data_IF_244050770924
#
_entry.id   IF_244050770924
#
_cell.length_a   1.000
_cell.length_b   1.000
_cell.length_c   1.000
_cell.angle_alpha   90.00
_cell.angle_beta   90.00
_cell.angle_gamma   90.00
#
_symmetry.space_group_name_H-M   'P 1'
#
loop_
_entity.id
_entity.type
_entity.pdbx_description
1 polymer ?
#
# COMPACT_ATOMS: atom_id res chain seq x y z
N UNK A 1 33.48 -1.86 -15.86
CA UNK A 1 33.66 -0.65 -15.72
C UNK A 1 34.91 -0.51 -14.52
N UNK A 2 35.62 0.05 -14.23
CA UNK A 2 36.85 -0.17 -12.36
C UNK A 2 35.96 0.10 -11.60
N UNK A 3 34.96 0.74 -11.73
CA UNK A 3 33.91 1.08 -10.95
C UNK A 3 32.78 0.13 -10.91
N UNK A 4 33.05 -1.45 -10.39
CA UNK A 4 32.22 -2.08 -10.66
C UNK A 4 31.21 -2.48 -11.50
N UNK A 5 30.36 -1.45 -12.20
CA UNK A 5 29.31 -1.44 -13.05
C UNK A 5 29.88 -1.95 -14.69
N UNK A 6 28.76 -2.39 -15.19
CA UNK A 6 28.45 -2.19 -16.73
C UNK A 6 28.87 -0.79 -17.12
N UNK A 7 29.43 -0.78 -18.19
CA UNK A 7 29.80 0.65 -18.91
C UNK A 7 28.90 2.30 -19.00
N UNK A 8 27.73 1.08 -19.62
CA UNK A 8 26.10 1.48 -19.47
C UNK A 8 25.41 1.84 -18.37
N UNK A 9 25.76 1.22 -17.02
CA UNK A 9 24.98 1.89 -16.50
C UNK A 9 26.25 2.60 -15.03
N UNK A 10 26.73 3.00 -15.04
CA UNK A 10 27.89 3.81 -14.48
C UNK A 10 27.34 5.10 -14.56
N UNK A 11 27.56 5.83 -13.60
CA UNK A 11 27.49 7.25 -13.72
C UNK A 11 28.60 8.13 -13.93
N UNK A 12 29.60 7.42 -13.41
CA UNK A 12 30.99 8.24 -13.69
C UNK A 12 31.27 7.56 -15.52
N UNK A 13 31.20 6.75 -15.71
CA UNK A 13 31.35 6.11 -17.37
C UNK A 13 30.67 6.31 -17.75
N UNK A 14 29.37 6.80 -17.61
CA UNK A 14 28.44 7.06 -18.71
C UNK A 14 27.72 7.93 -18.57
N UNK A 15 28.40 9.30 -18.29
CA UNK A 15 27.54 10.55 -18.27
C UNK A 15 26.76 10.76 -18.54
N UNK A 16 27.22 11.03 -20.22
CA UNK A 16 26.02 11.19 -20.89
C UNK A 16 24.64 10.74 -21.17
N UNK A 17 24.43 9.40 -20.18
CA UNK A 17 23.27 8.78 -20.17
C UNK A 17 22.31 9.28 -19.04
N UNK A 18 22.95 9.75 -17.84
CA UNK A 18 22.61 10.06 -16.71
C UNK A 18 22.03 11.63 -16.82
N UNK A 19 21.35 11.98 -16.40
CA UNK A 19 21.32 13.42 -15.73
C UNK A 19 21.94 13.95 -14.75
N UNK A 20 21.58 15.23 -14.23
CA UNK A 20 22.05 15.81 -12.75
C UNK A 20 21.08 14.86 -11.63
N UNK A 21 20.25 14.27 -12.11
CA UNK A 21 19.50 13.63 -11.03
C UNK A 21 19.93 12.05 -10.68
N UNK A 22 21.30 11.93 -11.27
CA UNK A 22 21.57 10.49 -11.05
C UNK A 22 21.03 9.66 -11.48
N UNK A 23 19.88 9.52 -12.81
CA UNK A 23 19.09 8.79 -13.41
C UNK A 23 18.88 8.91 -14.47
N UNK A 24 18.95 7.75 -15.18
CA UNK A 24 18.82 7.39 -16.63
C UNK A 24 18.18 8.41 -17.22
N UNK A 25 18.43 9.35 -18.55
CA UNK A 25 17.79 10.36 -19.20
C UNK A 25 16.57 9.88 -19.52
N UNK A 26 16.40 8.93 -20.17
CA UNK A 26 15.36 8.61 -20.77
C UNK A 26 13.86 8.00 -20.16
N UNK A 27 14.78 8.08 -18.56
CA UNK A 27 13.34 7.54 -17.72
C UNK A 27 13.50 8.60 -16.57
N UNK A 28 13.63 9.65 -16.41
CA UNK A 28 13.63 10.67 -15.51
C UNK A 28 12.40 11.73 -16.30
N UNK A 29 11.18 11.52 -14.72
CA UNK A 29 10.41 12.03 -14.38
C UNK A 29 10.81 13.81 -14.58
N UNK A 30 11.68 14.71 -13.45
CA UNK A 30 12.12 15.75 -13.87
C UNK A 30 12.64 16.06 -15.34
N UNK A 31 13.11 15.74 -15.80
CA UNK A 31 13.82 15.77 -17.07
C UNK A 31 12.72 15.08 -18.44
N UNK A 32 11.55 15.15 -18.03
CA UNK A 32 10.77 14.43 -19.02
C UNK A 32 11.06 13.78 -20.37
N UNK A 33 12.14 12.43 -19.51
CA UNK A 33 12.54 11.74 -20.80
C UNK A 33 11.43 10.75 -21.37
N UNK A 34 12.27 10.79 -22.82
CA UNK A 34 11.41 10.51 -23.85
C UNK A 34 10.81 9.31 -23.64
N UNK A 35 11.16 8.36 -22.81
CA UNK A 35 10.77 7.16 -22.08
C UNK A 35 9.38 7.22 -20.65
N UNK A 36 9.33 8.77 -20.32
CA UNK A 36 8.08 8.55 -19.73
C UNK A 36 7.01 9.93 -20.20
N UNK A 37 5.36 9.03 -20.09
CA UNK A 37 4.52 9.58 -20.17
C UNK A 37 4.10 10.71 -19.72
N UNK A 38 3.13 11.70 -20.68
CA UNK A 38 2.38 12.76 -19.85
C UNK A 38 1.68 12.43 -18.64
N UNK A 39 1.56 11.06 -18.13
CA UNK A 39 1.50 11.08 -16.71
C UNK A 39 2.28 10.48 -15.59
N UNK A 40 3.64 11.40 -15.98
CA UNK A 40 4.48 10.80 -15.27
C UNK A 40 5.30 9.38 -14.46
N UNK A 41 4.49 8.37 -15.37
CA UNK A 41 4.93 7.06 -15.70
C UNK A 41 5.52 6.38 -16.80
N UNK A 42 6.06 5.56 -16.40
CA UNK A 42 6.84 5.41 -17.85
C UNK A 42 5.86 4.53 -19.04
N UNK A 43 6.40 5.05 -20.42
CA UNK A 43 5.44 4.95 -21.52
C UNK A 43 4.68 3.52 -21.28
N UNK A 44 5.48 2.62 -21.33
CA UNK A 44 4.92 1.06 -21.63
C UNK A 44 4.48 0.66 -19.84
N UNK A 45 3.99 1.49 -19.19
CA UNK A 45 3.15 1.05 -18.19
C UNK A 45 2.04 1.79 -17.53
N UNK A 46 2.24 2.32 -18.40
CA UNK A 46 1.36 3.83 -18.56
C UNK A 46 -0.41 3.35 -18.69
N UNK A 47 -0.64 3.24 -17.93
CA UNK A 47 -2.50 2.57 -18.04
C UNK A 47 -3.62 3.60 -19.04
N UNK A 48 -3.40 4.43 -18.78
CA UNK A 48 -3.99 5.75 -20.10
C UNK A 48 -3.09 5.92 -20.95
N UNK A 49 -2.10 5.64 -21.37
CA UNK A 49 -1.31 5.98 -22.87
C UNK A 49 -1.42 4.55 -23.21
N UNK A 50 -2.38 3.28 -23.07
CA UNK A 50 -2.10 1.55 -23.61
C UNK A 50 -1.19 1.73 -23.69
N UNK A 51 0.08 1.92 -22.71
CA UNK A 51 1.39 1.01 -22.58
C UNK A 51 1.39 -0.30 -22.67
N UNK A 52 2.05 -1.06 -23.47
CA UNK A 52 1.94 -2.14 -23.95
C UNK A 52 2.53 -3.33 -23.15
N UNK A 53 3.15 -2.91 -21.78
CA UNK A 53 2.64 -3.66 -20.59
C UNK A 53 2.27 -3.60 -19.76
N UNK A 54 0.52 -2.62 -19.93
CA UNK A 54 -0.78 -3.31 -19.16
C UNK A 54 -1.73 -3.65 -19.95
N UNK A 55 -2.81 -4.66 -19.00
CA UNK A 55 -3.20 -5.41 -19.79
C UNK A 55 -4.76 -4.48 -19.31
N UNK A 56 -5.90 -5.47 -20.52
CA UNK A 56 -7.15 -4.56 -20.43
C UNK A 56 -7.69 -4.28 -18.75
N UNK A 57 -7.50 -4.65 -17.85
CA UNK A 57 -7.75 -4.86 -17.04
C UNK A 57 -6.93 -4.09 -15.40
N UNK A 58 -6.03 -2.82 -16.43
CA UNK A 58 -5.40 -1.81 -15.36
C UNK A 58 -4.01 -2.28 -15.06
N UNK A 59 -4.18 -3.27 -15.18
CA UNK A 59 -3.01 -4.32 -14.39
C UNK A 59 -1.42 -4.40 -15.50
N UNK A 60 -0.26 -4.72 -14.53
CA UNK A 60 0.87 -5.21 -15.51
C UNK A 60 0.45 -6.42 -15.80
N UNK A 61 0.71 -6.98 -17.21
CA UNK A 61 0.57 -8.62 -17.71
C UNK A 61 1.14 -9.27 -16.59
N UNK A 62 2.63 -8.78 -16.72
CA UNK A 62 2.81 -10.17 -15.93
C UNK A 62 2.21 -10.12 -14.26
N UNK A 63 1.54 -9.26 -13.92
CA UNK A 63 0.76 -9.07 -12.48
C UNK A 63 -0.43 -9.80 -12.64
N UNK A 64 -1.35 -9.85 -13.87
CA UNK A 64 -2.77 -10.09 -13.95
C UNK A 64 -2.88 -11.12 -13.79
N UNK A 65 -3.65 -12.12 -12.62
CA UNK A 65 -3.98 -13.55 -13.17
C UNK A 65 -4.84 -13.89 -14.14
N UNK A 66 -6.03 -12.93 -14.22
CA UNK A 66 -6.83 -12.84 -15.20
C UNK A 66 -5.91 -13.41 -16.66
N UNK A 67 -5.23 -12.31 -16.49
CA UNK A 67 -4.27 -12.70 -18.22
C UNK A 67 -3.24 -14.11 -17.96
N UNK A 68 -3.19 -14.89 -17.15
CA UNK A 68 -2.33 -15.86 -16.80
C UNK A 68 -0.83 -15.47 -16.95
N UNK A 69 -0.46 -14.00 -16.56
CA UNK A 69 0.72 -13.26 -16.03
C UNK A 69 1.29 -14.05 -15.01
N UNK A 70 2.56 -13.96 -15.32
CA UNK A 70 3.88 -14.80 -15.36
C UNK A 70 4.25 -14.95 -13.78
N UNK A 71 3.59 -14.19 -13.16
CA UNK A 71 4.30 -14.00 -11.52
C UNK A 71 2.80 -14.98 -10.95
N UNK A 72 1.91 -15.94 -11.68
CA UNK A 72 0.92 -16.73 -10.98
C UNK A 72 1.39 -18.35 -11.56
N UNK A 73 1.02 -19.49 -11.04
CA UNK A 73 1.27 -20.52 -11.48
C UNK A 73 -0.22 -20.71 -11.74
N UNK A 74 -0.18 -22.16 -12.63
CA UNK A 74 -1.49 -22.61 -12.98
C UNK A 74 -2.50 -22.81 -12.19
N UNK A 75 -1.95 -22.83 -10.41
CA UNK A 75 -3.15 -23.05 -9.64
C UNK A 75 -3.40 -21.65 -9.15
N UNK A 76 -3.18 -20.65 -9.73
CA UNK A 76 -3.46 -18.96 -9.33
C UNK A 76 -3.06 -18.87 -8.25
N UNK A 77 -1.98 -19.33 -7.60
CA UNK A 77 -1.33 -18.90 -6.62
C UNK A 77 0.04 -18.05 -7.25
N UNK A 78 0.87 -16.93 -6.31
CA UNK A 78 1.70 -16.80 -6.72
C UNK A 78 3.25 -17.79 -6.93
N UNK A 79 4.32 -17.56 -8.26
CA UNK A 79 4.60 -19.13 -8.39
C UNK A 79 5.72 -18.89 -6.87
N UNK A 80 6.57 -17.55 -6.54
CA UNK A 80 7.25 -17.87 -5.82
C UNK A 80 6.68 -18.39 -4.01
N UNK A 81 5.37 -18.11 -4.11
CA UNK A 81 4.76 -19.26 -3.03
C UNK A 81 4.32 -20.28 -3.25
N UNK A 82 3.99 -20.61 -4.13
CA UNK A 82 3.01 -21.86 -4.67
C UNK A 82 4.04 -22.97 -3.96
N UNK A 83 3.35 -23.78 -2.64
CA UNK A 83 3.58 -24.66 -2.33
C UNK A 83 3.83 -26.44 -3.40
N UNK A 84 2.54 -26.35 -4.42
CA UNK A 84 2.34 -27.78 -5.54
C UNK A 84 3.42 -27.09 -6.55
N UNK A 85 3.82 -25.85 -6.82
CA UNK A 85 5.40 -25.79 -7.61
C UNK A 85 6.47 -25.71 -6.84
N UNK A 86 6.81 -26.00 -5.86
CA UNK A 86 7.98 -25.97 -5.15
C UNK A 86 8.63 -24.28 -5.32
N UNK A 87 7.66 -23.43 -5.37
CA UNK A 87 8.12 -21.82 -5.46
C UNK A 87 9.11 -21.48 -4.57
N UNK A 88 10.01 -20.94 -4.74
CA UNK A 88 11.44 -19.88 -4.14
C UNK A 88 11.09 -19.66 -3.02
N UNK A 89 9.84 -19.14 -2.54
CA UNK A 89 9.73 -18.91 -1.39
C UNK A 89 9.10 -19.40 -0.50
N UNK A 90 9.05 -20.85 -0.44
CA UNK A 90 8.58 -21.89 0.61
C UNK A 90 10.25 -22.55 0.87
N UNK A 91 9.87 -22.69 2.00
CA UNK A 91 11.25 -23.89 2.78
C UNK A 91 10.85 -25.34 2.97
N UNK A 92 11.94 -25.47 3.36
CA UNK A 92 11.96 -27.06 3.68
C UNK A 92 10.72 -27.42 4.76
N UNK A 93 10.44 -26.59 5.84
CA UNK A 93 9.28 -26.71 6.80
C UNK A 93 7.75 -26.82 5.39
N UNK A 94 7.87 -26.33 4.40
CA UNK A 94 6.57 -26.43 3.83
C UNK A 94 5.63 -25.00 4.11
N UNK A 95 6.66 -23.92 4.65
CA UNK A 95 6.16 -22.36 5.15
C UNK A 95 6.81 -21.45 4.10
N UNK A 96 6.00 -20.93 4.16
CA UNK A 96 6.64 -19.47 3.13
C UNK A 96 7.67 -18.66 4.53
N UNK A 97 8.85 -18.60 3.50
CA UNK A 97 10.39 -18.68 4.29
C UNK A 97 10.23 -17.28 5.26
N UNK A 98 10.07 -16.30 4.32
CA UNK A 98 10.10 -15.22 5.59
C UNK A 98 9.04 -15.09 6.71
N UNK A 99 8.53 -16.04 6.54
CA UNK A 99 7.78 -16.13 8.08
C UNK A 99 8.43 -17.32 8.68
N UNK A 100 8.86 -17.92 8.21
CA UNK A 100 9.44 -19.43 8.79
C UNK A 100 10.12 -19.31 10.03
N UNK A 101 10.11 -19.73 11.55
CA UNK A 101 10.80 -19.14 12.63
C UNK A 101 12.32 -20.10 12.82
N UNK A 102 11.56 -21.80 12.19
CA UNK A 102 12.84 -22.40 12.24
C UNK A 102 14.18 -21.81 11.44
N UNK A 103 13.27 -20.72 10.02
CA UNK A 103 14.34 -20.85 8.61
C UNK A 103 15.27 -19.40 9.62
N UNK A 104 14.75 -18.74 10.77
CA UNK A 104 14.68 -17.04 10.84
C UNK A 104 14.07 -16.19 9.90
N UNK A 105 13.10 -16.35 8.82
CA UNK A 105 12.78 -15.79 8.11
C UNK A 105 12.62 -14.27 8.27
N UNK A 106 12.67 -13.51 7.75
CA UNK A 106 12.72 -12.06 7.31
C UNK A 106 11.79 -10.96 8.21
N UNK A 107 10.63 -12.35 8.54
CA UNK A 107 9.15 -11.45 9.46
C UNK A 107 9.53 -11.93 10.76
N UNK A 108 10.25 -12.92 11.08
CA UNK A 108 10.43 -13.11 12.81
C UNK A 108 10.97 -12.24 13.72
N UNK A 109 10.90 -12.31 14.95
CA UNK A 109 11.45 -11.82 15.96
C UNK A 109 12.70 -12.53 16.28
N UNK A 110 13.91 -12.27 17.03
CA UNK A 110 14.15 -12.67 17.83
C UNK A 110 13.86 -13.83 19.00
N UNK A 111 12.71 -13.47 19.42
CA UNK A 111 11.59 -14.07 20.35
C UNK A 111 10.86 -15.31 20.00
N UNK A 112 11.34 -15.76 18.20
CA UNK A 112 10.36 -16.69 17.54
C UNK A 112 9.09 -16.64 17.23
N UNK A 113 8.98 -15.36 17.13
CA UNK A 113 7.30 -15.08 17.02
C UNK A 113 7.28 -14.43 15.84
N UNK A 114 6.12 -13.74 15.01
CA UNK A 114 6.22 -12.74 13.70
C UNK A 114 6.31 -11.36 14.66
N UNK A 115 6.95 -10.49 14.06
CA UNK A 115 7.34 -9.54 14.41
C UNK A 115 5.78 -8.47 14.57
N UNK A 116 5.15 -8.50 13.69
CA UNK A 116 3.97 -8.10 13.74
C UNK A 116 2.82 -8.45 14.69
N UNK A 117 3.48 -9.68 15.76
CA UNK A 117 2.26 -10.62 16.88
C UNK A 117 3.05 -10.21 18.05
N UNK A 118 4.69 -9.93 18.09
CA UNK A 118 5.70 -9.94 19.31
C UNK A 118 5.25 -8.58 20.16
N UNK A 119 4.63 -8.47 21.30
CA UNK A 119 4.52 -7.13 21.75
C UNK A 119 5.67 -6.62 21.90
N UNK A 120 7.04 -7.34 22.78
CA UNK A 120 8.22 -6.75 23.01
C UNK A 120 8.71 -6.14 21.81
N UNK A 121 8.57 -6.23 20.79
CA UNK A 121 8.83 -6.06 19.24
C UNK A 121 7.95 -4.82 18.92
N UNK A 122 6.71 -4.58 19.74
CA UNK A 122 5.48 -3.80 18.98
C UNK A 122 4.47 -3.88 18.05
N UNK A 123 4.41 -5.16 18.01
CA UNK A 123 3.96 -5.58 17.30
C UNK A 123 2.14 -7.05 17.76
N UNK A 124 2.20 -6.53 19.45
CA UNK A 124 1.07 -6.39 19.23
C UNK A 124 -0.07 -5.69 19.13
N UNK A 125 -1.06 -5.91 18.47
CA UNK A 125 -2.39 -5.58 18.52
C UNK A 125 -2.44 -4.98 19.80
N UNK A 126 -2.53 -5.59 21.22
CA UNK A 126 -2.97 -4.29 22.00
C UNK A 126 -1.52 -3.41 22.74
N UNK A 127 -1.64 -2.51 23.54
CA UNK A 127 -0.71 -1.86 23.76
C UNK A 127 -0.58 -2.54 25.57
N UNK A 128 0.04 -1.87 26.61
CA UNK A 128 0.01 -1.86 27.51
C UNK A 128 -0.86 -1.74 28.08
N UNK A 129 -1.57 -0.43 27.89
CA UNK A 129 -2.60 0.02 28.42
C UNK A 129 -4.11 -0.47 28.08
N UNK A 130 -4.42 -1.92 27.67
CA UNK A 130 -5.09 -2.93 27.02
C UNK A 130 -6.06 -2.37 26.21
N UNK A 131 -5.38 -1.46 25.76
CA UNK A 131 -6.27 -1.39 24.43
C UNK A 131 -5.69 -1.03 23.23
N UNK A 132 -6.25 -1.43 22.00
CA UNK A 132 -5.55 -1.77 20.67
C UNK A 132 -4.62 -0.57 20.54
N UNK A 133 -3.89 -0.76 20.13
CA UNK A 133 -2.59 -0.44 19.65
C UNK A 133 -2.92 0.91 18.69
N UNK A 134 -3.71 0.79 17.57
CA UNK A 134 -4.07 1.68 16.96
C UNK A 134 -5.04 3.38 17.27
N UNK A 135 -5.64 2.35 18.17
CA UNK A 135 -6.59 3.24 19.25
C UNK A 135 -6.09 3.73 20.22
N UNK A 136 -5.22 3.76 21.01
CA UNK A 136 -4.22 4.12 21.83
C UNK A 136 -3.55 5.84 22.02
N UNK A 137 -4.36 6.48 22.39
CA UNK A 137 -3.55 7.85 22.27
C UNK A 137 -2.18 8.43 23.03
N UNK A 138 -1.95 7.53 24.30
CA UNK A 138 -0.83 7.27 24.97
C UNK A 138 0.51 6.54 24.37
N UNK A 139 0.25 5.52 22.95
CA UNK A 139 0.78 5.10 22.26
C UNK A 139 0.96 5.82 20.86
N UNK A 140 0.61 6.96 20.79
CA UNK A 140 0.64 7.19 19.28
C UNK A 140 -0.40 6.71 18.55
N UNK A 141 -1.51 6.20 18.52
CA UNK A 141 -2.06 5.36 17.80
C UNK A 141 -2.82 5.89 16.74
N UNK A 142 -2.69 5.47 15.54
CA UNK A 142 -2.93 6.31 13.77
C UNK A 142 -4.05 6.37 13.95
N UNK A 143 -5.26 6.00 14.64
CA UNK A 143 -6.62 6.51 14.35
C UNK A 143 -6.83 6.85 15.39
N UNK A 144 -6.14 7.51 16.34
CA UNK A 144 -6.94 8.44 17.05
C UNK A 144 -6.15 9.95 17.15
N UNK A 145 -6.94 11.28 16.91
CA UNK A 145 -6.10 12.32 17.40
C UNK A 145 -5.72 12.72 18.80
N UNK A 146 -4.50 13.90 18.63
CA UNK A 146 -4.53 14.92 20.39
C UNK A 146 -5.41 15.18 21.11
N UNK A 147 -6.46 15.05 20.62
CA UNK A 147 -7.94 15.61 21.22
C UNK A 147 -8.72 14.10 21.51
N UNK A 148 -8.19 13.21 22.20
CA UNK A 148 -8.85 11.99 22.34
C UNK A 148 -9.82 11.26 21.42
N UNK A 149 -10.10 11.79 20.38
CA UNK A 149 -10.98 11.18 19.45
C UNK A 149 -10.16 10.43 18.00
N UNK A 150 -11.63 10.02 17.28
CA UNK A 150 -11.15 9.48 16.04
C UNK A 150 -10.69 10.50 15.26
N UNK A 151 -9.27 10.17 14.60
CA UNK A 151 -9.11 11.28 13.40
C UNK A 151 -9.98 11.41 12.55
N UNK A 152 -10.66 10.19 12.31
CA UNK A 152 -11.25 10.84 11.17
C UNK A 152 -12.57 11.32 11.10
N UNK A 153 -13.29 11.45 12.42
CA UNK A 153 -14.42 12.20 13.43
C UNK A 153 -13.96 13.58 13.76
N UNK A 154 -12.90 14.06 13.85
CA UNK A 154 -12.36 14.96 14.89
C UNK A 154 -12.77 16.27 13.77
N UNK A 155 -13.48 17.45 14.62
CA UNK A 155 -13.89 18.56 13.97
C UNK A 155 -12.78 19.22 13.72
N UNK A 156 -12.06 19.35 14.83
CA UNK A 156 -10.56 20.20 14.68
C UNK A 156 -9.58 19.84 13.62
N UNK A 157 -9.39 18.19 13.90
CA UNK A 157 -8.39 17.91 12.82
C UNK A 157 -8.96 18.13 11.04
N UNK A 158 -9.83 18.46 11.18
CA UNK A 158 -10.77 18.25 9.70
C UNK A 158 -10.81 16.47 8.62
N UNK A 159 -11.06 15.93 9.90
CA UNK A 159 -11.12 14.40 10.02
C UNK A 159 -11.79 13.70 8.47
N UNK A 160 -11.66 12.89 7.92
CA UNK A 160 -12.02 12.46 6.59
C UNK A 160 -13.60 12.11 6.35
N UNK A 161 -14.38 12.18 7.56
CA UNK A 161 -15.83 12.08 7.93
C UNK A 161 -16.85 13.21 7.88
N UNK A 162 -15.65 14.11 8.48
CA UNK A 162 -16.42 15.56 8.24
C UNK A 162 -16.45 16.25 7.03
N UNK A 163 -17.85 17.03 6.94
CA UNK A 163 -18.06 17.54 6.11
C UNK A 163 -17.54 19.13 5.41
N UNK A 164 -17.35 19.85 4.70
CA UNK A 164 -17.44 21.33 4.76
C UNK A 164 -18.12 21.78 6.25
N UNK A 165 -19.17 21.68 6.22
CA UNK A 165 -20.31 21.87 7.03
C UNK A 165 -19.89 21.42 8.69
N UNK A 166 -18.93 21.10 8.90
CA UNK A 166 -18.12 20.96 9.77
C UNK A 166 -19.23 19.57 11.08
N UNK A 167 -20.12 19.11 10.25
CA UNK A 167 -21.26 17.98 10.49
C UNK A 167 -20.19 16.68 9.87
N UNK A 168 -20.16 15.30 10.83
CA UNK A 168 -20.60 14.16 10.16
C UNK A 168 -20.85 14.04 8.72
N UNK A 169 -20.63 13.80 7.75
CA UNK A 169 -20.82 13.37 6.64
C UNK A 169 -22.27 12.44 6.61
N UNK A 170 -22.61 11.31 7.17
CA UNK A 170 -23.53 10.89 7.29
C UNK A 170 -25.06 11.89 7.75
N UNK A 171 -24.55 12.72 8.45
CA UNK A 171 -25.52 13.56 9.18
C UNK A 171 -26.19 15.04 9.09
N UNK A 172 -25.39 14.84 8.00
CA UNK A 172 -25.18 15.91 6.92
C UNK A 172 -26.70 16.42 6.61
N UNK A 173 -27.35 17.42 6.80
CA UNK A 173 -28.92 17.36 5.53
C UNK A 173 -28.33 18.02 4.19
N UNK A 174 -27.34 19.02 4.66
CA UNK A 174 -27.25 19.79 3.41
C UNK A 174 -26.16 18.53 2.21
N UNK A 175 -24.96 17.62 2.73
CA UNK A 175 -24.62 17.01 2.03
C UNK A 175 -25.41 15.43 1.80
N UNK A 176 -26.51 15.52 2.50
CA UNK A 176 -27.23 14.62 1.46
C UNK A 176 -27.38 13.13 2.71
N UNK A 177 -26.35 13.13 3.90
CA UNK A 177 -25.48 12.30 4.58
C UNK A 177 -26.81 11.16 4.72
N UNK A 178 -26.10 9.59 4.73
CA UNK A 178 -26.91 8.36 4.56
C UNK A 178 -27.58 8.29 6.04
N UNK A 179 -27.83 8.64 7.00
CA UNK A 179 -28.46 9.15 8.56
C UNK A 179 -29.51 9.87 7.62
N UNK A 180 -30.26 10.57 6.84
CA UNK A 180 -31.09 11.66 6.49
C UNK A 180 -32.18 10.65 5.56
N UNK A 181 -33.56 10.79 6.47
CA UNK A 181 -34.34 9.75 5.29
C UNK A 181 -34.65 11.02 4.70
N UNK A 182 -35.67 10.49 3.76
CA UNK A 182 -36.34 11.13 2.77
C UNK A 182 -37.44 12.61 3.32
N UNK A 183 -37.31 12.66 4.18
CA UNK A 183 -38.02 13.36 4.78
C UNK A 183 -37.36 15.19 5.76
N UNK A 184 -35.74 14.96 5.08
CA UNK A 184 -34.75 15.87 5.79
C UNK A 184 -34.68 15.58 7.02
N UNK A 185 -35.14 14.66 7.74
CA UNK A 185 -35.07 14.60 9.04
C UNK A 185 -33.89 13.30 9.29
N UNK A 186 -33.19 13.33 10.50
CA UNK A 186 -32.36 12.17 10.98
C UNK A 186 -33.28 11.20 11.00
N UNK A 187 -32.79 10.03 10.34
CA UNK A 187 -33.48 8.94 10.64
C UNK A 187 -33.52 8.34 11.95
N UNK A 188 -33.14 8.30 12.69
CA UNK A 188 -33.09 8.52 14.46
C UNK A 188 -33.94 9.26 15.53
N UNK A 189 -34.63 9.95 14.31
CA UNK A 189 -35.44 11.03 15.23
C UNK A 189 -36.28 10.85 14.57
N UNK A 190 -36.57 10.71 13.70
CA UNK A 190 -38.00 11.09 12.17
C UNK A 190 -39.18 10.43 13.11
N UNK A 191 -40.30 11.54 12.63
CA UNK A 191 -41.49 11.27 13.01
C UNK A 191 -42.22 10.47 12.71
N UNK A 192 -42.11 10.17 11.24
CA UNK A 192 -42.83 9.43 10.33
C UNK A 192 -41.84 8.59 9.62
N UNK A 193 -40.47 7.97 10.03
CA UNK A 193 -39.89 7.16 9.46
C UNK A 193 -39.58 6.73 11.36
#
# INVERSE_FOLDING_TARGET
>A
CPHGHYKNNCTQCGRALFCEHNRKRYFCIPCKGAGISEHNKRRNECALCGGSQVCPHGRRYTACKECGGSMYCEHGKQRNTCKTCGGCGICEHGRVRSTCVPCGGSRTCEHGRLRSQCAPCGGARRCEHGRMRSYCVDCGGSRMCEHDRMRAQCRECNGSQICDHGLLRGRCRDCGGSQICEHNARRDKCRIC
#
